data_IF_385970133806
#
_entry.id   IF_385970133806
#
_cell.length_a   1.000
_cell.length_b   1.000
_cell.length_c   1.000
_cell.angle_alpha   90.00
_cell.angle_beta   90.00
_cell.angle_gamma   90.00
#
_symmetry.space_group_name_H-M   'P 1'
#
loop_
_entity.id
_entity.type
_entity.pdbx_description
1 polymer ?
#
# COMPACT_ATOMS: atom_id res chain seq x y z
N UNK A 1 27.39 -1.19 21.78
CA UNK A 1 25.78 -1.54 20.81
C UNK A 1 26.47 -1.26 19.58
N UNK A 2 26.21 -1.81 18.79
CA UNK A 2 27.00 -2.16 17.53
C UNK A 2 26.05 -0.47 16.85
N UNK A 3 26.56 0.20 16.57
CA UNK A 3 26.19 1.48 15.22
C UNK A 3 25.05 1.25 14.23
N UNK A 4 24.18 0.90 14.68
CA UNK A 4 23.08 0.35 13.49
C UNK A 4 22.71 1.88 12.53
N UNK A 5 23.83 1.89 11.78
CA UNK A 5 24.03 2.71 10.57
C UNK A 5 22.64 2.88 9.63
N UNK A 6 22.31 3.57 9.13
CA UNK A 6 20.93 3.51 8.54
C UNK A 6 21.19 2.56 6.93
N UNK A 7 22.59 2.42 6.88
CA UNK A 7 23.16 1.21 5.57
C UNK A 7 22.95 0.18 6.39
N UNK A 8 23.30 -0.08 7.60
CA UNK A 8 23.20 -1.66 8.23
C UNK A 8 21.87 -2.08 8.08
N UNK A 9 20.71 -1.21 8.52
CA UNK A 9 19.17 -1.52 8.60
C UNK A 9 18.79 -1.85 7.25
N UNK A 10 19.52 -0.83 6.23
CA UNK A 10 18.71 -1.25 4.45
C UNK A 10 19.37 -2.06 4.03
N UNK A 11 20.77 -2.55 4.25
CA UNK A 11 21.31 -3.96 3.76
C UNK A 11 20.80 -5.63 4.73
N UNK A 12 20.17 -5.49 5.94
CA UNK A 12 19.11 -6.17 6.45
C UNK A 12 18.15 -6.65 5.59
N UNK A 13 17.30 -5.30 5.37
CA UNK A 13 16.23 -5.58 4.67
C UNK A 13 16.15 -5.87 3.29
N UNK A 14 17.32 -5.50 2.58
CA UNK A 14 18.02 -5.78 1.15
C UNK A 14 18.16 -7.89 1.18
N UNK A 15 18.22 -7.96 2.17
CA UNK A 15 18.90 -9.97 2.75
C UNK A 15 17.44 -10.20 2.76
N UNK A 16 16.60 -9.92 3.87
CA UNK A 16 14.99 -9.97 4.05
C UNK A 16 14.37 -10.60 3.11
N UNK A 17 14.25 -9.21 2.53
CA UNK A 17 13.25 -9.50 1.20
C UNK A 17 13.96 -10.18 -0.21
N UNK A 18 15.48 -9.88 -0.43
CA UNK A 18 15.95 -9.46 -1.65
C UNK A 18 15.67 -8.13 -2.34
N UNK A 19 17.57 -8.21 -2.65
CA UNK A 19 17.77 -6.78 -3.39
C UNK A 19 16.80 -6.34 -4.80
N UNK A 20 15.69 -7.42 -5.22
CA UNK A 20 14.89 -6.86 -6.69
C UNK A 20 13.43 -6.61 -5.76
N UNK A 21 13.31 -7.47 -4.86
CA UNK A 21 11.63 -7.07 -4.15
C UNK A 21 12.10 -5.85 -3.40
N UNK A 22 12.91 -5.96 -2.41
CA UNK A 22 12.83 -4.67 -1.79
C UNK A 22 12.76 -3.31 -2.24
N UNK A 23 13.86 -3.09 -3.33
CA UNK A 23 14.00 -1.90 -3.94
C UNK A 23 12.32 -1.58 -5.51
N UNK A 24 12.27 -2.85 -5.54
CA UNK A 24 10.67 -2.50 -6.42
C UNK A 24 9.25 -2.54 -4.94
N UNK A 25 9.09 -2.58 -4.12
CA UNK A 25 8.30 -1.64 -3.25
C UNK A 25 8.37 -0.17 -2.84
N UNK A 26 10.44 -0.04 -2.94
CA UNK A 26 10.20 1.06 -2.31
C UNK A 26 9.85 1.85 -3.67
N UNK A 27 10.38 1.62 -4.94
CA UNK A 27 9.82 2.21 -5.93
C UNK A 27 7.75 2.35 -5.84
N UNK A 28 7.42 1.58 -6.06
CA UNK A 28 5.85 1.25 -6.12
C UNK A 28 4.98 2.11 -5.20
N UNK A 29 5.75 2.38 -3.59
CA UNK A 29 5.50 3.23 -2.87
C UNK A 29 5.93 4.74 -3.47
N UNK A 30 6.90 4.58 -3.93
CA UNK A 30 7.08 6.30 -4.33
C UNK A 30 6.06 6.85 -5.55
N UNK A 31 5.79 5.77 -6.42
CA UNK A 31 4.97 6.07 -7.10
C UNK A 31 3.39 6.10 -7.22
N UNK A 32 3.42 5.39 -5.88
CA UNK A 32 1.64 5.86 -5.16
C UNK A 32 1.69 7.11 -4.78
N UNK A 33 2.68 6.97 -4.04
CA UNK A 33 2.71 8.30 -3.47
C UNK A 33 2.82 9.69 -4.28
N UNK A 34 3.18 9.45 -5.32
CA UNK A 34 3.38 10.90 -6.46
C UNK A 34 2.14 10.88 -6.79
N UNK A 35 1.22 9.09 -7.31
CA UNK A 35 0.02 9.81 -8.16
C UNK A 35 -1.04 9.92 -7.49
N UNK A 36 -0.83 9.86 -6.44
CA UNK A 36 -2.18 10.61 -4.95
C UNK A 36 -1.57 11.82 -5.04
N UNK A 37 -0.78 12.67 -4.72
CA UNK A 37 -0.23 14.11 -4.54
C UNK A 37 -0.74 14.64 -5.93
N UNK A 38 -0.62 13.95 -7.26
CA UNK A 38 -1.07 14.27 -8.47
C UNK A 38 -2.62 14.43 -8.63
N UNK A 39 -3.52 13.28 -7.99
CA UNK A 39 -4.20 13.27 -8.27
C UNK A 39 -4.79 14.30 -7.35
N UNK A 40 -4.47 14.39 -6.03
CA UNK A 40 -5.00 15.40 -4.98
C UNK A 40 -4.80 17.24 -5.40
N UNK A 41 -4.05 17.52 -5.77
CA UNK A 41 -3.85 18.90 -6.85
C UNK A 41 -4.94 18.92 -8.06
N UNK A 42 -4.77 17.65 -8.68
CA UNK A 42 -5.98 18.05 -10.08
C UNK A 42 -6.64 17.80 -9.66
N UNK A 43 -7.74 17.07 -8.85
CA UNK A 43 -9.01 16.77 -9.02
C UNK A 43 -9.94 17.59 -7.97
N UNK A 44 -9.31 18.31 -7.50
CA UNK A 44 -9.53 19.26 -6.40
C UNK A 44 -11.01 18.90 -5.59
N UNK A 45 -11.84 18.06 -5.91
CA UNK A 45 -13.26 17.62 -5.11
C UNK A 45 -13.52 15.75 -5.34
N UNK A 46 -13.39 15.50 -4.08
CA UNK A 46 -13.75 14.46 -3.53
C UNK A 46 -14.89 13.63 -3.89
N UNK A 47 -14.99 13.26 -4.70
CA UNK A 47 -16.23 12.47 -5.14
C UNK A 47 -16.75 11.13 -3.92
N UNK A 48 -17.81 11.44 -3.74
CA UNK A 48 -18.28 10.40 -2.99
C UNK A 48 -18.34 9.01 -3.33
N UNK A 49 -19.19 8.65 -4.67
CA UNK A 49 -18.92 7.28 -5.01
C UNK A 49 -17.24 6.62 -5.50
N UNK A 50 -16.30 7.48 -5.27
CA UNK A 50 -15.08 6.47 -5.27
C UNK A 50 -14.57 6.40 -3.96
N UNK A 51 -14.97 7.27 -2.91
CA UNK A 51 -15.03 6.95 -1.29
C UNK A 51 -15.46 5.65 -1.62
N UNK A 52 -16.60 5.22 -1.98
CA UNK A 52 -17.61 3.83 -1.23
C UNK A 52 -16.39 2.61 -2.43
N UNK A 53 -16.26 2.75 -3.26
CA UNK A 53 -15.37 1.75 -4.24
C UNK A 53 -14.19 1.50 -3.33
N UNK A 54 -13.29 2.64 -2.75
CA UNK A 54 -12.13 2.99 -1.83
C UNK A 54 -12.45 1.93 -0.60
N UNK A 55 -13.80 2.22 -0.23
CA UNK A 55 -13.51 1.57 1.38
C UNK A 55 -14.38 0.42 0.98
N UNK A 56 -14.92 -0.34 0.27
CA UNK A 56 -15.26 -1.28 -0.33
C UNK A 56 -14.02 -2.68 -0.51
N UNK A 57 -12.74 -1.74 -1.10
CA UNK A 57 -11.92 -2.30 -1.40
C UNK A 57 -10.72 -2.68 -0.52
N UNK A 58 -10.89 -1.78 0.64
CA UNK A 58 -9.99 -1.93 2.11
C UNK A 58 -9.86 -3.42 2.91
N UNK A 59 -10.97 -4.17 2.65
CA UNK A 59 -10.86 -5.63 3.00
C UNK A 59 -9.91 -6.53 2.50
N UNK A 60 -9.75 -6.03 0.89
CA UNK A 60 -8.97 -7.10 0.39
C UNK A 60 -7.49 -5.60 0.81
N UNK A 61 -6.99 -4.47 1.11
CA UNK A 61 -5.98 -4.49 1.09
C UNK A 61 -5.46 -4.91 2.36
N UNK A 62 -6.26 -5.49 3.40
CA UNK A 62 -5.80 -5.56 4.74
C UNK A 62 -5.45 -7.33 4.35
N UNK A 63 -6.45 -8.02 3.73
CA UNK A 63 -6.12 -9.50 3.79
C UNK A 63 -4.53 -9.59 3.01
N UNK A 64 -4.19 -8.48 1.52
CA UNK A 64 -2.80 -9.09 1.23
C UNK A 64 -2.18 -8.64 1.85
N UNK A 65 -1.81 -7.33 2.25
CA UNK A 65 -0.75 -6.81 3.22
C UNK A 65 -0.91 -7.89 4.07
N UNK A 66 -1.27 -8.57 5.32
CA UNK A 66 -0.90 -9.38 6.39
C UNK A 66 -0.44 -10.64 5.49
N UNK A 67 -0.80 -11.63 4.58
CA UNK A 67 -0.52 -12.64 3.52
C UNK A 67 0.73 -12.11 3.32
N UNK A 68 0.82 -10.84 2.75
CA UNK A 68 2.09 -10.41 2.37
C UNK A 68 3.39 -10.57 3.06
N UNK A 69 2.99 -10.12 4.29
CA UNK A 69 3.87 -9.98 5.21
C UNK A 69 3.88 -11.89 6.19
N UNK A 70 3.31 -12.11 5.84
CA UNK A 70 3.59 -13.61 6.53
C UNK A 70 4.51 -14.31 5.74
N UNK A 71 4.13 -14.39 4.30
CA UNK A 71 4.78 -15.62 3.41
C UNK A 71 6.07 -14.88 3.07
N UNK A 72 6.49 -13.41 3.38
CA UNK A 72 8.50 -13.04 3.62
C UNK A 72 8.81 -13.25 5.23
N UNK A 73 7.86 -13.41 5.74
CA UNK A 73 8.32 -13.66 7.02
C UNK A 73 8.69 -15.13 7.53
N UNK A 74 7.93 -16.11 6.63
CA UNK A 74 7.59 -17.85 6.96
C UNK A 74 6.71 -18.14 8.25
N UNK A 75 5.70 -16.71 8.68
CA UNK A 75 5.29 -16.68 9.84
C UNK A 75 4.14 -17.59 9.87
N UNK A 76 3.40 -18.44 10.89
CA UNK A 76 2.34 -19.06 10.50
C UNK A 76 1.18 -18.21 11.81
N UNK A 77 -0.04 -18.30 11.72
CA UNK A 77 -1.09 -17.82 12.44
C UNK A 77 -1.24 -18.39 13.77
N UNK A 78 -0.38 -19.64 14.06
CA UNK A 78 -0.40 -20.75 15.19
C UNK A 78 0.39 -19.82 15.91
N UNK A 79 1.88 -18.91 15.50
CA UNK A 79 2.80 -18.46 16.30
C UNK A 79 2.18 -16.89 17.02
N UNK A 80 0.84 -16.71 16.43
CA UNK A 80 0.06 -15.48 17.21
C UNK A 80 -0.44 -15.85 18.64
N UNK A 81 0.62 -15.89 19.61
CA UNK A 81 0.72 -16.06 21.11
C UNK A 81 1.01 -14.84 21.59
N UNK A 82 1.09 -13.36 21.52
CA UNK A 82 1.84 -12.25 22.13
C UNK A 82 0.69 -11.34 22.20
N UNK A 83 0.46 -10.30 22.86
CA UNK A 83 -0.44 -9.21 22.63
C UNK A 83 0.34 -8.05 21.64
N UNK A 84 1.62 -8.18 21.34
CA UNK A 84 2.36 -7.48 20.83
C UNK A 84 2.06 -7.98 18.81
N UNK A 85 2.48 -9.13 19.26
CA UNK A 85 2.04 -10.25 17.73
C UNK A 85 0.55 -9.66 17.35
N UNK A 86 -0.29 -9.50 18.09
CA UNK A 86 -1.79 -9.12 17.93
C UNK A 86 -1.77 -7.33 17.25
N UNK A 87 -0.80 -6.48 17.82
CA UNK A 87 -1.21 -5.22 17.70
C UNK A 87 -0.40 -5.27 16.07
N UNK A 88 0.99 -5.71 15.96
CA UNK A 88 1.54 -5.81 14.58
C UNK A 88 0.57 -6.38 13.49
N UNK A 89 0.11 -7.64 13.70
CA UNK A 89 -1.11 -8.15 12.76
C UNK A 89 -2.03 -7.04 12.49
N UNK A 90 -2.99 -6.00 13.39
CA UNK A 90 -3.85 -5.59 12.93
C UNK A 90 -3.65 -4.30 12.90
N UNK A 91 -2.14 -3.91 12.80
CA UNK A 91 -1.78 -2.58 12.43
C UNK A 91 -0.94 -2.66 10.95
N UNK A 92 -0.63 -4.31 10.65
CA UNK A 92 -0.65 -4.35 9.10
C UNK A 92 -1.72 -4.49 8.12
N UNK A 93 -2.99 -5.05 8.89
CA UNK A 93 -4.03 -5.20 8.09
C UNK A 93 -4.28 -3.97 8.01
N UNK A 94 -4.57 -2.71 9.14
CA UNK A 94 -4.88 -1.66 8.99
C UNK A 94 -4.55 -0.79 8.08
N UNK A 95 -3.00 -0.38 7.73
CA UNK A 95 -2.06 0.15 6.88
C UNK A 95 -2.47 -0.32 5.35
N UNK A 96 -2.51 -1.75 5.28
CA UNK A 96 -2.72 -2.44 4.04
C UNK A 96 -4.30 -2.11 3.53
N UNK A 97 -5.03 -1.82 4.49
CA UNK A 97 -6.47 -1.33 3.91
C UNK A 97 -6.66 0.17 3.33
N UNK A 98 -5.57 0.80 4.38
CA UNK A 98 -5.34 2.18 3.77
C UNK A 98 -4.69 2.48 3.08
N UNK A 99 -3.73 1.58 2.43
CA UNK A 99 -3.10 1.70 1.30
C UNK A 99 -4.02 0.99 0.19
N UNK A 100 -5.12 0.06 0.24
CA UNK A 100 -5.55 -0.42 -1.13
C UNK A 100 -6.51 1.04 -1.10
N UNK A 101 -7.49 1.91 -0.21
CA UNK A 101 -7.99 2.71 0.00
C UNK A 101 -7.52 3.41 -1.27
N UNK A 102 -5.79 4.12 -0.83
CA UNK A 102 -5.40 5.18 -2.01
C UNK A 102 -5.15 4.65 -2.87
N UNK A 103 -4.62 3.27 -3.60
CA UNK A 103 -4.46 2.97 -4.77
C UNK A 103 -5.30 3.10 -5.68
N UNK A 104 -7.04 1.88 -5.42
CA UNK A 104 -8.09 2.22 -5.99
C UNK A 104 -8.49 3.63 -6.52
N UNK A 105 -8.33 5.02 -5.31
CA UNK A 105 -8.96 6.31 -5.41
C UNK A 105 -7.82 6.69 -6.83
N UNK A 106 -6.85 6.43 -6.78
CA UNK A 106 -6.25 7.07 -7.35
C UNK A 106 -6.31 6.25 -8.93
N UNK A 107 -6.57 4.91 -8.76
CA UNK A 107 -6.68 4.37 -10.09
C UNK A 107 -7.77 5.14 -10.96
N UNK A 108 -8.93 4.87 -9.72
CA UNK A 108 -10.13 5.28 -10.28
C UNK A 108 -10.26 7.05 -10.70
N UNK A 109 -9.06 7.79 -10.16
CA UNK A 109 -9.18 9.17 -11.03
C UNK A 109 -8.80 9.16 -11.94
N UNK A 110 -7.26 8.12 -12.57
CA UNK A 110 -6.52 8.76 -13.67
C UNK A 110 -7.64 7.58 -14.39
N UNK A 111 -8.12 6.50 -14.85
CA UNK A 111 -8.73 6.04 -15.73
C UNK A 111 -9.94 6.84 -15.97
N UNK A 112 -10.84 7.54 -15.08
CA UNK A 112 -11.93 8.11 -15.16
C UNK A 112 -11.47 9.63 -16.31
N UNK A 113 -10.00 10.10 -15.69
CA UNK A 113 -9.90 11.18 -16.72
C UNK A 113 -9.75 10.85 -18.01
N UNK A 114 -9.58 9.71 -18.47
CA UNK A 114 -9.61 9.33 -19.81
C UNK A 114 -10.70 8.75 -20.69
N UNK A 115 -11.80 9.13 -19.55
CA UNK A 115 -13.19 8.63 -20.40
C UNK A 115 -13.91 9.99 -20.32
N UNK A 116 -13.50 11.15 -19.51
CA UNK A 116 -13.91 12.46 -19.93
C UNK A 116 -13.35 13.48 -21.23
N UNK A 117 -12.37 12.94 -21.13
CA UNK A 117 -11.49 13.25 -22.86
C UNK A 117 -12.08 12.71 -23.94
N UNK A 118 -12.60 11.51 -23.86
CA UNK A 118 -12.74 10.80 -25.35
C UNK A 118 -14.57 11.18 -25.84
N UNK A 119 -14.91 11.88 -24.70
CA UNK A 119 -16.14 12.39 -25.51
C UNK A 119 -16.47 14.18 -25.91
N UNK A 120 -15.59 14.47 -26.30
CA UNK A 120 -15.63 15.90 -26.65
C UNK A 120 -15.22 15.75 -28.46
N UNK A 121 -15.05 14.39 -28.61
CA UNK A 121 -14.42 14.11 -30.17
C UNK A 121 -15.49 13.84 -31.22
N UNK A 122 -17.14 14.04 -31.10
CA UNK A 122 -17.97 13.48 -32.09
C UNK A 122 -19.22 14.70 -31.60
#
# INVERSE_FOLDING_TARGET
MKDMTFGTLIAVFEEIFGRGLFWAMVAAALLVTLAYLYVLVRDRAVSWRKFLIAQLSMPLGAVLAVWFVMVMTQSHLSDLGGPVDLIVFLGIGAMGAVGMAILVYVLESLLRTKRTTGATDR
#
